data_IF_960542011763
#
_entry.id   IF_960542011763
#
_cell.length_a   1.000
_cell.length_b   1.000
_cell.length_c   1.000
_cell.angle_alpha   90.00
_cell.angle_beta   90.00
_cell.angle_gamma   90.00
#
_symmetry.space_group_name_H-M   'P 1'
#
loop_
_entity.id
_entity.type
_entity.pdbx_description
1 polymer ?
#
# COMPACT_ATOMS: atom_id res chain seq x y z
N UNK A 1 -38.99 2.98 -12.16
CA UNK A 1 -37.64 2.33 -11.27
C UNK A 1 -38.09 2.45 -9.70
N UNK A 2 -38.71 2.08 -9.20
CA UNK A 2 -39.26 2.54 -7.57
C UNK A 2 -39.42 0.81 -6.84
N UNK A 3 -38.83 -0.06 -6.99
CA UNK A 3 -39.63 -1.45 -6.14
C UNK A 3 -38.53 -1.84 -5.01
N UNK A 4 -37.18 -1.73 -5.75
CA UNK A 4 -35.96 -2.04 -4.69
C UNK A 4 -35.62 -0.99 -3.95
N UNK A 5 -35.99 -0.01 -3.78
CA UNK A 5 -35.30 1.17 -2.48
C UNK A 5 -36.90 1.31 -1.98
N UNK A 6 -37.66 1.08 -2.15
CA UNK A 6 -38.90 1.25 -1.18
C UNK A 6 -38.42 -0.30 -0.06
N UNK A 7 -37.85 -1.38 -0.57
CA UNK A 7 -37.78 -2.41 0.47
C UNK A 7 -36.83 -2.42 1.06
N UNK A 8 -35.86 -1.53 1.38
CA UNK A 8 -34.09 -1.47 1.49
C UNK A 8 -34.68 -0.59 3.14
N UNK A 9 -35.43 -1.13 4.01
CA UNK A 9 -35.43 0.08 5.08
C UNK A 9 -34.15 -0.15 6.14
N UNK A 10 -33.87 0.61 6.54
CA UNK A 10 -32.36 0.78 7.83
C UNK A 10 -32.62 -0.81 8.96
N UNK A 11 -33.92 -1.16 9.15
CA UNK A 11 -34.38 -2.46 9.93
C UNK A 11 -33.78 -3.85 9.36
N UNK A 12 -33.43 -3.67 8.29
CA UNK A 12 -33.37 -4.85 7.58
C UNK A 12 -31.86 -4.96 8.17
N UNK A 13 -31.07 -4.12 9.00
CA UNK A 13 -29.88 -5.05 9.90
C UNK A 13 -29.72 -6.28 10.15
N UNK A 14 -28.67 -7.54 9.79
CA UNK A 14 -28.63 -8.39 10.23
C UNK A 14 -29.75 -9.40 9.77
N UNK A 15 -30.65 -9.03 9.39
CA UNK A 15 -31.55 -10.14 8.30
C UNK A 15 -31.10 -11.03 7.10
N UNK A 16 -31.37 -11.93 6.86
CA UNK A 16 -30.79 -12.84 5.40
C UNK A 16 -31.45 -12.45 4.51
N UNK A 17 -30.80 -12.02 3.33
CA UNK A 17 -31.97 -11.58 2.12
C UNK A 17 -30.53 -12.57 0.69
N UNK A 18 -31.76 -12.70 -0.36
CA UNK A 18 -31.35 -13.15 -1.79
C UNK A 18 -31.59 -11.97 -1.99
N UNK A 19 -30.41 -11.77 -3.00
CA UNK A 19 -30.52 -10.57 -4.26
C UNK A 19 -30.22 -11.21 -5.34
N UNK A 20 -30.98 -10.99 -6.15
CA UNK A 20 -30.67 -10.92 -7.38
C UNK A 20 -30.05 -9.46 -8.70
N UNK A 21 -28.97 -9.40 -8.51
CA UNK A 21 -28.43 -8.07 -9.67
C UNK A 21 -29.30 -8.02 -10.88
N UNK A 22 -29.05 -6.72 -11.86
CA UNK A 22 -29.00 -6.45 -12.71
C UNK A 22 -28.58 -7.32 -14.13
N UNK A 23 -26.97 -7.95 -13.42
CA UNK A 23 -26.19 -8.71 -14.67
C UNK A 23 -26.46 -10.19 -14.28
N UNK A 24 -27.12 -10.66 -13.56
CA UNK A 24 -28.22 -11.75 -12.93
C UNK A 24 -26.73 -12.79 -12.04
N UNK A 25 -26.03 -12.21 -11.57
CA UNK A 25 -25.99 -12.60 -10.50
C UNK A 25 -26.20 -12.87 -9.00
N UNK A 26 -26.62 -13.56 -8.64
CA UNK A 26 -27.11 -13.79 -7.45
C UNK A 26 -26.00 -14.15 -5.60
N UNK A 27 -26.13 -13.32 -4.90
CA UNK A 27 -25.90 -13.00 -3.84
C UNK A 27 -26.97 -13.22 -2.65
N UNK A 28 -26.12 -14.23 -2.07
CA UNK A 28 -27.72 -14.37 -0.57
C UNK A 28 -26.84 -13.72 0.50
N UNK A 29 -26.90 -14.38 2.01
CA UNK A 29 -26.25 -13.49 3.00
C UNK A 29 -26.88 -13.00 3.99
N UNK A 30 -26.08 -12.27 4.85
CA UNK A 30 -26.33 -11.59 6.12
C UNK A 30 -26.60 -10.11 5.86
N UNK A 31 -27.51 -9.10 6.08
CA UNK A 31 -27.25 -7.31 5.74
C UNK A 31 -26.63 -6.98 7.13
N UNK A 32 -24.97 -6.47 6.29
CA UNK A 32 -24.13 -5.64 7.90
C UNK A 32 -24.37 -4.61 8.14
N UNK A 33 -24.76 -3.25 6.85
CA UNK A 33 -25.47 -2.49 6.88
C UNK A 33 -25.86 -1.85 5.00
N UNK A 34 -27.09 -0.87 5.46
CA UNK A 34 -27.42 -0.16 4.40
C UNK A 34 -26.56 1.50 3.86
N UNK A 35 -26.17 1.83 3.60
CA UNK A 35 -25.68 3.07 3.13
C UNK A 35 -26.58 4.21 1.90
N UNK A 36 -27.92 4.55 2.82
CA UNK A 36 -28.84 5.56 1.73
C UNK A 36 -27.89 6.39 1.14
N UNK A 37 -26.90 7.16 1.84
CA UNK A 37 -26.31 8.43 1.13
C UNK A 37 -25.51 7.83 -0.03
N UNK A 38 -24.61 6.75 0.12
CA UNK A 38 -23.52 6.25 -0.60
C UNK A 38 -24.71 5.33 -1.85
N UNK A 39 -25.58 5.01 -1.71
CA UNK A 39 -27.08 4.11 -1.99
C UNK A 39 -26.53 2.39 -2.17
N UNK A 40 -25.85 2.25 -1.39
CA UNK A 40 -25.04 1.25 -1.11
C UNK A 40 -25.26 0.06 -0.20
N UNK A 41 -25.70 -1.20 -0.37
CA UNK A 41 -25.96 -2.34 0.86
C UNK A 41 -24.71 -2.97 0.59
N UNK A 42 -24.35 -3.59 1.82
CA UNK A 42 -22.90 -4.39 2.49
C UNK A 42 -23.64 -6.22 2.83
N UNK A 43 -23.12 -6.60 2.20
CA UNK A 43 -23.76 -8.48 2.89
C UNK A 43 -22.81 -9.08 3.23
N UNK A 44 -22.57 -9.87 4.29
CA UNK A 44 -21.70 -10.71 4.87
C UNK A 44 -22.43 -11.73 4.61
N UNK A 45 -20.65 -12.54 4.28
CA UNK A 45 -21.07 -14.26 4.20
C UNK A 45 -19.91 -14.69 4.93
N UNK A 46 -20.10 -16.01 6.04
CA UNK A 46 -19.32 -16.91 6.06
C UNK A 46 -18.51 -17.77 5.43
N UNK A 47 -17.08 -17.31 4.88
CA UNK A 47 -16.27 -18.00 3.57
C UNK A 47 -16.06 -19.33 4.16
N UNK A 48 -17.03 -20.37 3.36
CA UNK A 48 -17.28 -21.90 3.80
C UNK A 48 -15.82 -22.00 2.53
N UNK A 49 -15.06 -22.64 3.59
CA UNK A 49 -13.26 -23.01 3.43
C UNK A 49 -13.88 -23.87 1.75
N UNK A 50 -13.87 -23.26 0.59
CA UNK A 50 -14.25 -23.39 -0.71
C UNK A 50 -13.79 -22.53 -1.79
N UNK A 51 -11.90 -23.12 -2.33
CA UNK A 51 -11.48 -22.64 -3.35
C UNK A 51 -11.08 -21.49 -3.70
N UNK A 52 -10.71 -20.93 -3.03
CA UNK A 52 -10.06 -19.51 -2.89
C UNK A 52 -8.69 -19.27 -1.71
N UNK A 53 -8.48 -19.67 -1.02
CA UNK A 53 -7.20 -19.15 -0.01
C UNK A 53 -5.66 -19.93 -0.43
N UNK A 54 -5.65 -20.33 -1.58
CA UNK A 54 -3.93 -20.67 -2.11
C UNK A 54 -3.11 -20.24 -2.36
N UNK A 55 -3.70 -19.11 -2.04
CA UNK A 55 -2.32 -18.06 -2.01
C UNK A 55 -2.22 -16.75 -1.12
N UNK A 56 -2.44 -16.46 0.01
CA UNK A 56 -2.11 -16.11 1.23
C UNK A 56 -1.68 -16.72 2.49
N UNK A 57 0.02 -17.01 2.52
CA UNK A 57 0.40 -17.68 3.24
C UNK A 57 1.40 -16.87 3.64
N UNK A 58 0.83 -16.36 5.01
CA UNK A 58 1.14 -15.22 6.11
C UNK A 58 0.78 -16.20 7.39
N UNK A 59 2.10 -16.09 7.95
CA UNK A 59 2.19 -16.41 9.60
C UNK A 59 0.82 -16.30 10.21
N UNK A 60 0.52 -17.94 10.46
CA UNK A 60 -0.74 -17.74 11.65
C UNK A 60 -0.27 -18.44 13.12
N UNK A 61 -0.08 -17.17 13.97
CA UNK A 61 0.07 -18.19 15.44
C UNK A 61 -1.18 -18.81 16.04
N UNK A 62 -0.32 -19.84 16.90
CA UNK A 62 -1.49 -21.06 16.58
C UNK A 62 -2.66 -20.56 18.25
N UNK A 63 -3.57 -20.68 17.84
CA UNK A 63 -4.35 -20.88 18.89
C UNK A 63 -5.96 -20.49 18.78
N UNK A 64 -6.40 -19.86 17.64
CA UNK A 64 -7.92 -19.83 17.47
C UNK A 64 -8.29 -19.90 15.58
N UNK A 65 -9.68 -20.27 15.83
CA UNK A 65 -9.96 -20.36 14.31
C UNK A 65 -10.57 -19.24 13.87
N UNK A 66 -9.71 -18.57 13.52
CA UNK A 66 -10.08 -17.23 12.51
C UNK A 66 -11.67 -17.16 11.82
N UNK A 67 -12.28 -16.92 11.96
CA UNK A 67 -14.01 -17.12 10.97
C UNK A 67 -13.19 -15.91 9.98
N UNK A 68 -13.13 -16.27 8.53
CA UNK A 68 -13.15 -15.20 7.78
C UNK A 68 -14.62 -14.71 7.09
N UNK A 69 -14.73 -13.45 6.70
CA UNK A 69 -15.97 -13.15 6.44
C UNK A 69 -15.41 -12.53 5.24
N UNK A 70 -16.16 -12.80 3.94
CA UNK A 70 -16.60 -11.90 2.89
C UNK A 70 -17.63 -11.07 2.54
N UNK A 71 -17.16 -9.79 2.51
CA UNK A 71 -18.22 -8.41 2.78
C UNK A 71 -18.66 -8.43 1.17
N UNK A 72 -19.72 -8.49 0.70
CA UNK A 72 -20.04 -8.15 -0.71
C UNK A 72 -20.67 -6.54 -0.66
N UNK A 73 -20.37 -5.49 -1.34
CA UNK A 73 -20.73 -4.27 -1.08
C UNK A 73 -20.94 -4.12 -2.69
N UNK A 74 -22.76 -3.91 -2.71
CA UNK A 74 -23.47 -3.68 -3.91
C UNK A 74 -24.19 -2.37 -4.05
N UNK A 75 -24.38 -1.67 -4.75
CA UNK A 75 -24.73 -0.74 -5.15
C UNK A 75 -26.42 -0.91 -5.35
N UNK A 76 -27.36 -0.05 -4.44
CA UNK A 76 -28.92 -0.23 -4.77
C UNK A 76 -29.39 -0.12 -6.87
N UNK A 77 -28.59 0.87 -7.22
CA UNK A 77 -28.94 0.90 -8.43
C UNK A 77 -29.21 -0.87 -9.51
N UNK A 78 -28.04 -1.52 -8.68
CA UNK A 78 -27.84 -2.44 -9.75
C UNK A 78 -28.63 -3.94 -9.10
N UNK A 79 -29.52 -3.47 -7.93
CA UNK A 79 -29.87 -4.43 -7.29
C UNK A 79 -31.11 -4.42 -8.41
N UNK A 80 -31.69 -5.78 -9.17
CA UNK A 80 -33.10 -6.43 -9.72
C UNK A 80 -34.05 -6.63 -9.02
N UNK A 81 -33.88 -7.73 -8.30
CA UNK A 81 -34.67 -7.76 -7.24
C UNK A 81 -34.14 -8.50 -5.72
N UNK A 82 -34.84 -7.83 -4.44
CA UNK A 82 -34.29 -8.61 -3.19
C UNK A 82 -35.52 -8.93 -2.61
N UNK A 83 -35.19 -9.87 -1.69
CA UNK A 83 -35.98 -10.59 -1.28
C UNK A 83 -35.30 -11.50 0.02
N UNK A 84 -35.98 -10.96 1.17
CA UNK A 84 -35.96 -11.26 2.69
C UNK A 84 -36.49 -12.43 2.82
N UNK A 85 -35.59 -12.85 3.35
CA UNK A 85 -35.98 -14.29 4.01
C UNK A 85 -36.10 -14.35 5.41
N UNK A 86 -37.96 -14.95 5.45
CA UNK A 86 -38.20 -14.83 6.61
C UNK A 86 -37.28 -15.81 8.16
N UNK A 87 -36.76 -16.80 8.41
CA UNK A 87 -35.69 -17.31 8.56
C UNK A 87 -34.70 -17.20 7.68
N UNK A 88 -33.39 -17.80 8.85
CA UNK A 88 -32.22 -17.29 8.88
C UNK A 88 -31.75 -18.91 8.09
N UNK A 89 -31.04 -19.13 6.94
CA UNK A 89 -30.93 -20.63 6.28
C UNK A 89 -30.27 -21.06 6.87
N UNK A 90 -29.50 -22.52 7.09
CA UNK A 90 -29.64 -23.15 8.00
C UNK A 90 -27.48 -23.21 7.18
N UNK A 91 -27.39 -22.55 6.10
CA UNK A 91 -26.06 -22.02 5.76
C UNK A 91 -25.22 -20.60 6.92
N UNK A 92 -26.58 -19.93 7.18
CA UNK A 92 -26.06 -18.68 7.70
C UNK A 92 -26.16 -19.37 8.83
N UNK A 93 -26.76 -19.86 9.71
CA UNK A 93 -27.01 -20.17 10.96
C UNK A 93 -25.87 -20.50 12.02
N UNK A 94 -25.63 -19.48 12.48
CA UNK A 94 -24.72 -19.60 13.54
C UNK A 94 -23.67 -18.19 13.07
N UNK A 95 -24.03 -17.35 11.59
CA UNK A 95 -22.92 -16.66 11.27
C UNK A 95 -23.50 -15.39 12.36
N UNK A 96 -22.75 -14.80 12.88
CA UNK A 96 -23.19 -13.60 14.20
C UNK A 96 -22.29 -12.29 12.90
N UNK A 97 -23.12 -10.83 13.21
CA UNK A 97 -22.59 -9.61 12.43
C UNK A 97 -21.12 -9.48 12.99
N UNK A 98 -19.66 -9.28 11.97
CA UNK A 98 -18.80 -8.87 12.38
C UNK A 98 -19.19 -7.53 13.45
N UNK A 99 -18.62 -7.25 14.61
CA UNK A 99 -18.07 -6.09 15.18
C UNK A 99 -17.95 -4.81 14.54
N UNK A 100 -18.17 -3.82 13.58
CA UNK A 100 -17.17 -2.93 13.41
C UNK A 100 -16.21 -2.77 14.56
N UNK A 101 -15.06 -3.12 14.51
CA UNK A 101 -13.64 -2.78 14.89
C UNK A 101 -13.32 -1.24 14.66
N UNK A 102 -12.94 -0.60 16.07
CA UNK A 102 -12.34 0.87 15.91
C UNK A 102 -11.42 0.50 15.69
N UNK A 103 -11.25 1.41 14.37
CA UNK A 103 -9.92 1.85 13.49
C UNK A 103 -9.04 2.68 14.17
N UNK A 104 -7.71 2.22 15.05
CA UNK A 104 -6.90 3.53 15.79
C UNK A 104 -6.49 4.43 14.58
N UNK A 105 -6.81 5.82 14.78
CA UNK A 105 -6.38 7.12 14.59
C UNK A 105 -4.90 7.36 14.16
N UNK A 106 -4.58 6.85 15.20
CA UNK A 106 -3.04 7.01 15.43
C UNK A 106 -2.41 6.19 14.94
N UNK A 107 -3.14 5.03 14.46
CA UNK A 107 -2.36 4.12 13.75
C UNK A 107 -2.47 4.24 12.10
N UNK A 108 -3.30 5.30 11.90
CA UNK A 108 -3.84 5.69 10.40
C UNK A 108 -3.04 6.90 9.92
N UNK A 109 -2.40 7.80 10.75
CA UNK A 109 -1.81 9.07 10.98
C UNK A 109 -0.37 8.27 10.71
N UNK A 110 0.04 7.27 11.52
CA UNK A 110 1.49 6.37 11.72
C UNK A 110 1.59 5.95 10.02
N UNK A 111 0.51 5.50 9.62
CA UNK A 111 0.77 5.23 8.48
C UNK A 111 0.69 6.05 7.16
N UNK A 112 0.11 7.11 7.24
CA UNK A 112 0.11 8.42 6.40
C UNK A 112 1.59 9.19 6.24
N UNK A 113 2.02 9.46 7.57
CA UNK A 113 3.59 10.07 7.79
C UNK A 113 4.27 8.93 7.27
N UNK A 114 4.16 7.67 7.38
CA UNK A 114 5.45 6.78 6.59
C UNK A 114 5.20 6.76 5.15
N UNK A 115 4.08 7.03 4.64
CA UNK A 115 3.73 7.10 3.12
C UNK A 115 4.62 8.40 2.35
N UNK A 116 4.50 9.48 3.07
CA UNK A 116 4.52 10.95 3.18
C UNK A 116 6.51 11.04 2.95
N UNK A 117 6.45 10.28 3.93
CA UNK A 117 8.41 10.44 4.15
C UNK A 117 9.14 9.54 3.31
N UNK A 118 8.24 8.09 2.98
CA UNK A 118 8.57 7.06 2.10
C UNK A 118 9.07 8.34 0.48
N UNK A 119 7.76 8.92 -0.06
CA UNK A 119 7.55 9.69 -1.28
C UNK A 119 8.98 10.68 -1.34
N UNK A 120 8.54 11.36 0.16
CA UNK A 120 10.24 12.81 -0.14
C UNK A 120 11.04 12.34 -0.06
N UNK A 121 11.50 11.09 0.35
CA UNK A 121 12.80 10.19 -0.12
C UNK A 121 12.54 9.60 -1.41
N UNK A 122 11.98 9.29 -2.00
CA UNK A 122 11.80 8.80 -3.74
C UNK A 122 11.98 10.50 -4.37
N UNK A 123 11.49 11.17 -4.25
CA UNK A 123 11.39 12.75 -4.45
C UNK A 123 13.25 13.13 -4.76
N UNK A 124 13.70 13.21 -3.25
CA UNK A 124 14.73 13.59 -3.01
C UNK A 124 16.08 12.87 -3.58
N UNK A 125 15.89 11.74 -3.90
CA UNK A 125 16.75 10.68 -5.14
C UNK A 125 16.98 11.39 -6.67
N UNK A 126 15.84 11.73 -7.34
CA UNK A 126 15.64 11.91 -8.49
C UNK A 126 16.18 13.83 -8.57
N UNK A 127 17.09 13.98 -9.27
CA UNK A 127 17.44 15.24 -9.80
C UNK A 127 17.13 15.19 -11.62
N UNK A 128 16.21 16.36 -11.97
CA UNK A 128 15.67 16.69 -13.24
C UNK A 128 16.97 17.94 -13.99
N UNK A 129 17.89 18.14 -13.18
CA UNK A 129 18.72 18.90 -14.08
C UNK A 129 20.06 18.24 -14.52
N UNK A 130 20.06 16.63 -14.22
CA UNK A 130 21.39 15.95 -14.17
C UNK A 130 20.88 14.75 -15.78
N UNK A 131 21.67 14.37 -16.34
CA UNK A 131 21.45 13.67 -17.25
C UNK A 131 21.37 12.48 -16.71
N UNK A 132 20.69 11.47 -17.73
CA UNK A 132 20.35 10.01 -17.12
C UNK A 132 21.33 9.03 -16.81
N UNK A 133 22.55 9.39 -17.13
CA UNK A 133 23.87 8.76 -16.76
C UNK A 133 23.96 9.22 -15.64
N UNK A 134 23.94 10.29 -15.12
CA UNK A 134 24.63 10.74 -13.31
C UNK A 134 23.65 10.25 -12.77
N UNK A 135 22.56 10.30 -13.21
CA UNK A 135 20.93 9.78 -12.20
C UNK A 135 21.35 8.39 -12.03
N UNK A 136 21.97 7.76 -12.84
CA UNK A 136 22.05 6.16 -12.62
C UNK A 136 23.69 6.18 -12.17
N UNK A 137 24.27 6.99 -12.32
CA UNK A 137 25.57 7.07 -10.93
C UNK A 137 25.04 7.13 -9.62
N UNK A 138 24.45 8.26 -9.23
CA UNK A 138 23.79 8.42 -8.26
C UNK A 138 23.19 7.38 -7.78
N UNK A 139 22.31 6.45 -7.99
CA UNK A 139 21.63 5.28 -7.80
C UNK A 139 22.37 4.31 -7.30
N UNK A 140 23.44 3.68 -8.50
CA UNK A 140 24.26 3.00 -8.33
C UNK A 140 25.30 3.23 -6.90
N UNK A 141 25.36 4.93 -6.80
CA UNK A 141 25.80 4.88 -4.87
C UNK A 141 25.68 4.88 -4.32
N UNK A 142 24.07 5.35 -3.79
CA UNK A 142 23.36 5.19 -3.27
C UNK A 142 22.47 3.92 -2.79
N UNK A 143 22.86 2.80 -3.57
CA UNK A 143 22.67 1.09 -3.29
C UNK A 143 23.84 0.80 -2.27
N UNK A 144 24.90 0.88 -2.06
CA UNK A 144 26.06 0.66 -1.31
C UNK A 144 26.56 2.04 -0.50
N UNK A 145 26.10 3.13 -0.41
CA UNK A 145 26.59 4.14 0.58
C UNK A 145 25.54 5.42 0.86
N UNK A 146 25.53 6.02 1.82
CA UNK A 146 24.28 7.41 2.43
C UNK A 146 24.85 8.17 1.06
N UNK A 147 24.07 8.31 0.15
CA UNK A 147 24.41 9.22 -0.61
C UNK A 147 23.15 10.24 -0.93
N UNK A 148 23.14 11.63 -1.35
CA UNK A 148 22.11 12.47 -1.31
C UNK A 148 22.56 13.34 -2.46
N UNK A 149 21.58 14.20 -3.32
CA UNK A 149 21.68 15.51 -3.72
C UNK A 149 22.21 16.83 -3.00
N UNK A 150 22.94 17.70 -3.39
CA UNK A 150 23.28 19.16 -3.47
C UNK A 150 23.33 19.76 -4.33
N UNK A 151 22.01 20.26 -4.67
CA UNK A 151 21.67 20.95 -5.98
C UNK A 151 22.01 19.87 -6.64
N UNK A 152 23.14 20.30 -7.78
CA UNK A 152 23.78 19.21 -8.51
C UNK A 152 24.90 18.46 -8.87
N UNK A 153 25.24 18.50 -7.31
CA UNK A 153 26.67 17.81 -6.76
C UNK A 153 25.92 16.44 -6.16
N UNK A 154 26.54 15.44 -6.12
CA UNK A 154 26.16 14.07 -5.63
C UNK A 154 27.06 14.10 -4.24
N UNK A 155 26.59 14.65 -3.08
CA UNK A 155 27.54 14.03 -1.95
C UNK A 155 27.27 12.47 -1.47
N UNK A 156 28.23 12.18 -0.92
CA UNK A 156 28.60 11.03 -0.43
C UNK A 156 29.17 10.75 1.07
N UNK A 157 28.54 9.97 1.59
CA UNK A 157 29.07 9.23 3.59
C UNK A 157 29.08 10.68 4.04
N UNK A 158 28.20 10.53 4.65
CA UNK A 158 27.53 11.94 5.32
C UNK A 158 28.18 12.99 5.20
N UNK A 159 27.98 13.61 4.70
CA UNK A 159 28.45 14.74 3.77
C UNK A 159 30.38 14.69 3.62
N UNK A 160 30.71 13.75 3.61
CA UNK A 160 31.98 13.81 3.45
C UNK A 160 32.98 13.85 2.17
N UNK A 161 32.28 13.47 0.85
CA UNK A 161 32.53 13.54 -0.58
C UNK A 161 31.54 14.11 -1.61
N UNK A 162 31.86 14.80 -2.41
CA UNK A 162 31.88 15.95 -3.30
C UNK A 162 31.85 15.37 -4.70
N UNK A 163 30.85 15.10 -5.44
CA UNK A 163 30.90 14.84 -6.94
C UNK A 163 30.09 15.26 -7.76
N UNK A 164 30.84 16.82 -8.03
CA UNK A 164 30.42 18.17 -9.02
C UNK A 164 30.49 17.63 -10.48
N UNK A 165 29.56 18.15 -11.11
CA UNK A 165 29.62 18.35 -12.64
C UNK A 165 31.47 18.49 -13.22
N UNK A 166 31.75 18.03 -13.92
CA UNK A 166 31.26 16.83 -14.94
C UNK A 166 30.99 15.63 -14.43
N UNK A 167 31.38 15.27 -13.16
CA UNK A 167 31.21 13.71 -12.26
C UNK A 167 32.69 13.14 -13.08
N UNK A 168 33.26 13.18 -13.20
CA UNK A 168 34.48 12.24 -13.84
C UNK A 168 35.73 12.20 -12.62
N UNK A 169 37.02 11.24 -12.47
CA UNK A 169 37.51 10.59 -11.80
C UNK A 169 38.08 12.00 -10.88
N UNK A 170 38.15 12.78 -11.64
CA UNK A 170 38.79 14.62 -11.07
C UNK A 170 37.90 15.46 -10.07
N UNK A 171 37.01 15.34 -10.38
CA UNK A 171 35.54 16.06 -9.70
C UNK A 171 35.19 15.39 -8.40
N UNK A 172 35.78 14.51 -8.23
CA UNK A 172 35.85 13.90 -7.02
C UNK A 172 36.59 14.22 -5.63
N UNK A 173 35.69 14.95 -5.13
CA UNK A 173 36.95 15.56 -3.71
C UNK A 173 36.31 15.72 -2.57
N UNK A 174 37.11 15.67 -1.46
CA UNK A 174 36.19 15.84 0.06
C UNK A 174 36.23 16.80 0.22
N UNK A 175 34.97 17.18 0.89
CA UNK A 175 34.72 18.76 1.67
C UNK A 175 35.54 19.16 2.46
N UNK A 176 35.47 20.29 2.81
CA UNK A 176 36.55 21.49 3.61
C UNK A 176 36.31 20.83 4.78
N UNK A 177 34.91 20.17 5.41
CA UNK A 177 35.11 20.31 7.26
C UNK A 177 36.08 18.59 7.55
N UNK A 178 36.16 17.98 6.48
CA UNK A 178 36.89 16.67 6.47
C UNK A 178 37.83 16.76 6.93
N UNK A 179 38.32 16.07 7.94
CA UNK A 179 40.01 15.95 8.35
C UNK A 179 40.88 15.10 7.59
N UNK A 180 41.35 15.22 6.48
CA UNK A 180 42.39 14.47 5.82
C UNK A 180 43.37 13.54 6.43
N UNK A 181 42.63 12.00 7.15
CA UNK A 181 43.05 11.43 7.56
C UNK A 181 43.26 9.66 6.46
N UNK A 182 43.96 8.59 6.77
CA UNK A 182 43.78 7.75 5.85
C UNK A 182 42.76 7.05 5.70
N UNK A 183 41.39 7.07 6.45
CA UNK A 183 40.01 6.38 6.20
C UNK A 183 39.57 7.19 4.96
N UNK A 184 39.51 8.60 5.20
CA UNK A 184 38.77 9.19 4.35
C UNK A 184 39.62 9.11 2.80
N UNK A 185 40.69 9.22 2.86
CA UNK A 185 41.73 8.94 1.62
C UNK A 185 41.29 7.73 1.09
N UNK A 186 41.34 6.56 1.61
CA UNK A 186 40.87 5.26 1.09
C UNK A 186 39.60 5.29 1.00
N UNK A 187 38.05 6.01 1.02
CA UNK A 187 36.92 6.43 1.14
C UNK A 187 36.85 7.27 -0.26
N UNK A 188 38.14 7.82 -0.42
CA UNK A 188 38.13 8.81 -2.16
C UNK A 188 38.30 8.16 -2.61
N UNK A 189 39.30 7.01 -2.68
CA UNK A 189 39.97 6.07 -3.87
C UNK A 189 38.76 5.45 -4.15
N UNK A 190 38.10 4.63 -3.47
CA UNK A 190 37.41 3.60 -3.79
C UNK A 190 35.75 4.34 -4.47
N UNK A 191 35.85 5.68 -4.22
CA UNK A 191 34.78 6.82 -4.85
C UNK A 191 35.06 7.01 -6.12
N UNK A 192 36.38 7.23 -6.48
CA UNK A 192 37.17 7.54 -7.77
C UNK A 192 36.89 6.01 -8.31
N UNK A 193 37.64 4.83 -8.18
CA UNK A 193 37.25 3.78 -8.76
C UNK A 193 35.77 3.50 -9.09
N UNK A 194 34.54 3.64 -8.58
CA UNK A 194 33.36 4.10 -8.78
C UNK A 194 32.52 4.72 -10.24
N UNK A 195 33.07 6.09 -9.53
CA UNK A 195 33.19 7.39 -10.75
C UNK A 195 33.92 6.27 -11.98
N UNK A 196 34.91 6.47 -12.29
CA UNK A 196 35.94 5.68 -13.41
C UNK A 196 34.54 4.85 -14.02
N UNK A 197 34.41 3.41 -13.37
CA UNK A 197 33.97 2.02 -13.79
C UNK A 197 32.24 2.44 -14.35
N UNK A 198 31.70 3.47 -14.26
CA UNK A 198 30.64 3.99 -14.15
C UNK A 198 30.65 4.83 -15.81
N UNK A 199 31.49 5.34 -16.31
CA UNK A 199 31.83 6.16 -17.02
C UNK A 199 32.18 4.92 -18.72
N UNK A 200 32.90 3.76 -17.87
CA UNK A 200 32.95 2.69 -19.00
C UNK A 200 31.90 1.78 -19.12
N UNK A 201 30.49 2.34 -18.98
CA UNK A 201 29.80 1.15 -19.57
C UNK A 201 28.76 1.83 -21.09
#
# INVERSE_FOLDING_TARGET
>A
MSSATAALSPDLHGQAIDIETIHGHKIHGLVFCVDHTLGCVVVQHECSETAASRKAKTRRVAGQAEKHYDFHILKIRDIKALTVLPAVPADLAGVTLVPVQAVSAEAALAREQAAVQRELERLARINTNVSPAVQQLFDGLAKTMQTRWDGDTIIVMNDEIAIAPPYGEADVRLRSHVVVDKPAEILLQRIKTIVKNARCR
#
